data_IF_165994235828
#
_entry.id   IF_165994235828
#
_cell.length_a   1.000
_cell.length_b   1.000
_cell.length_c   1.000
_cell.angle_alpha   90.00
_cell.angle_beta   90.00
_cell.angle_gamma   90.00
#
_symmetry.space_group_name_H-M   'P 1'
#
loop_
_entity.id
_entity.type
_entity.pdbx_description
1 polymer ?
#
# COMPACT_ATOMS: atom_id res chain seq x y z
N UNK A 1 -9.80 0.62 -12.66
CA UNK A 1 -9.00 1.55 -11.41
C UNK A 1 -10.25 2.25 -10.59
N UNK A 2 -9.74 2.04 -9.12
CA UNK A 2 -10.96 2.70 -8.49
C UNK A 2 -10.72 4.12 -8.32
N UNK A 3 -11.88 4.88 -8.18
CA UNK A 3 -12.06 5.96 -8.08
C UNK A 3 -12.14 6.44 -6.43
N UNK A 4 -11.28 7.76 -6.08
CA UNK A 4 -11.72 7.95 -4.90
C UNK A 4 -12.86 8.99 -4.65
N UNK A 5 -13.93 8.97 -4.02
CA UNK A 5 -15.21 9.64 -4.29
C UNK A 5 -15.42 9.86 -3.16
N UNK A 6 -15.74 11.33 -2.87
CA UNK A 6 -17.15 11.39 -1.58
C UNK A 6 -18.02 10.37 -1.05
N UNK A 7 -17.45 10.18 0.19
CA UNK A 7 -18.59 9.16 1.13
C UNK A 7 -18.28 7.96 0.85
N UNK A 8 -17.02 7.26 0.27
CA UNK A 8 -16.89 6.11 -0.07
C UNK A 8 -16.45 5.49 1.11
N UNK A 9 -16.37 3.97 1.32
CA UNK A 9 -15.78 3.34 2.32
C UNK A 9 -14.59 2.56 1.56
N UNK A 10 -13.46 2.65 3.43
CA UNK A 10 -12.36 2.28 2.73
C UNK A 10 -11.72 1.18 3.85
N UNK A 11 -11.04 -0.03 3.27
CA UNK A 11 -11.24 -0.99 4.77
C UNK A 11 -9.36 -1.46 4.04
N UNK A 12 -9.03 -1.42 6.00
CA UNK A 12 -7.79 -1.79 7.07
C UNK A 12 -7.53 -2.92 7.42
N UNK A 13 -7.23 -3.77 7.09
CA UNK A 13 -6.76 -5.45 7.96
C UNK A 13 -5.57 -5.18 8.97
N UNK A 14 -5.87 -5.61 10.05
CA UNK A 14 -5.03 -5.42 10.70
C UNK A 14 -5.12 -6.80 12.07
N UNK A 15 -4.36 -6.99 12.63
CA UNK A 15 -4.04 -7.61 14.08
C UNK A 15 -5.27 -7.27 15.42
N UNK A 16 -5.57 -5.88 15.05
CA UNK A 16 -5.86 -4.74 15.98
C UNK A 16 -6.98 -3.83 15.45
N UNK A 17 -7.94 -3.33 15.82
CA UNK A 17 -8.65 -2.21 15.48
C UNK A 17 -7.93 -1.14 15.07
N UNK A 18 -7.65 -0.15 14.46
CA UNK A 18 -7.49 1.12 14.18
C UNK A 18 -8.22 2.14 14.07
N UNK A 19 -8.46 3.11 14.86
CA UNK A 19 -9.81 3.47 15.14
C UNK A 19 -8.56 5.23 14.91
N UNK A 20 -7.73 5.13 15.40
CA UNK A 20 -7.01 6.95 15.22
C UNK A 20 -5.75 6.38 14.65
N UNK A 21 -5.56 7.27 13.68
CA UNK A 21 -4.59 7.06 13.06
C UNK A 21 -3.30 7.87 12.92
N UNK A 22 -2.12 7.27 13.33
CA UNK A 22 -0.69 8.30 13.88
C UNK A 22 0.31 7.49 12.58
N UNK A 23 0.49 8.43 11.94
CA UNK A 23 1.63 8.78 10.66
C UNK A 23 2.48 8.11 11.08
N UNK A 24 3.04 8.77 12.59
CA UNK A 24 4.39 8.26 13.07
C UNK A 24 4.52 7.14 13.43
N UNK A 25 3.70 6.48 13.46
CA UNK A 25 3.95 4.69 13.43
C UNK A 25 3.93 4.27 12.07
N UNK A 26 3.39 4.82 10.72
CA UNK A 26 3.82 4.16 9.92
C UNK A 26 4.97 3.96 9.18
N UNK A 27 4.97 2.76 8.52
CA UNK A 27 6.81 2.22 7.92
C UNK A 27 6.97 2.82 6.37
N UNK A 28 7.97 3.37 6.41
CA UNK A 28 9.08 3.70 5.14
C UNK A 28 9.05 2.26 4.51
N UNK A 29 9.38 2.00 3.58
CA UNK A 29 9.57 0.68 2.72
C UNK A 29 8.77 0.49 1.91
N UNK A 30 7.40 0.54 1.93
CA UNK A 30 6.14 0.15 1.70
C UNK A 30 5.91 0.38 0.06
N UNK A 31 5.38 0.30 -0.53
CA UNK A 31 4.61 0.77 -2.17
C UNK A 31 5.07 2.17 -2.55
N UNK A 32 3.82 3.24 -1.62
CA UNK A 32 3.67 4.10 -1.74
C UNK A 32 4.57 4.70 -0.76
N UNK A 33 5.35 4.75 -0.05
CA UNK A 33 6.46 5.20 1.49
C UNK A 33 5.13 4.93 2.31
N UNK A 34 5.95 5.71 3.13
CA UNK A 34 5.51 6.34 4.67
C UNK A 34 3.72 6.71 4.60
N UNK A 35 3.00 5.97 5.32
CA UNK A 35 1.65 6.44 4.99
C UNK A 35 0.55 5.47 5.50
N UNK A 36 -0.44 5.81 5.89
CA UNK A 36 -1.58 4.57 6.01
C UNK A 36 -2.53 4.11 5.08
N UNK A 37 -2.58 2.81 5.18
CA UNK A 37 -2.73 1.99 3.87
C UNK A 37 -4.16 1.36 4.18
N UNK A 38 -4.77 1.97 3.00
CA UNK A 38 -6.37 1.20 2.82
C UNK A 38 -6.79 0.72 1.45
N UNK A 39 -7.80 -0.20 1.33
CA UNK A 39 -8.07 -0.51 -0.01
C UNK A 39 -9.80 -0.39 -0.16
N UNK A 40 -10.06 -0.29 -1.30
CA UNK A 40 -11.62 -0.71 -1.34
C UNK A 40 -12.27 -1.80 -1.58
N UNK A 41 -11.04 -2.96 -1.43
CA UNK A 41 -11.92 -4.41 -1.59
C UNK A 41 -11.88 -4.60 0.19
N UNK A 42 -13.25 -4.95 0.49
CA UNK A 42 -13.31 -5.86 1.70
C UNK A 42 -12.63 -7.18 1.78
N UNK A 43 -12.35 -8.18 1.16
CA UNK A 43 -12.23 -9.26 0.62
C UNK A 43 -10.31 -9.41 1.02
N UNK A 44 -9.70 -7.80 0.34
CA UNK A 44 -8.32 -7.71 0.46
C UNK A 44 -8.09 -7.59 1.87
N UNK A 45 -8.91 -6.65 2.46
CA UNK A 45 -8.19 -6.26 3.92
C UNK A 45 -8.96 -7.21 4.94
N UNK A 46 -9.71 -8.57 4.60
CA UNK A 46 -9.76 -9.56 5.23
C UNK A 46 -8.27 -9.98 5.12
N UNK A 47 -8.30 -10.49 4.06
CA UNK A 47 -6.98 -11.51 3.33
C UNK A 47 -5.47 -10.60 4.27
N UNK A 48 -5.65 -9.37 4.39
CA UNK A 48 -4.48 -8.79 5.19
C UNK A 48 -4.84 -8.90 6.43
N UNK A 49 -5.68 -8.84 7.03
CA UNK A 49 -5.69 -9.95 8.39
C UNK A 49 -4.49 -10.42 8.72
N UNK A 50 -5.13 -11.82 7.89
CA UNK A 50 -3.86 -13.16 8.27
C UNK A 50 -2.35 -12.57 8.19
N UNK A 51 -1.71 -11.77 7.12
CA UNK A 51 -0.68 -11.84 6.91
C UNK A 51 -0.76 -10.75 7.96
N UNK A 52 -0.92 -9.67 8.53
CA UNK A 52 -0.86 -9.02 9.72
C UNK A 52 -0.17 -9.33 11.29
N UNK A 53 -1.43 -10.84 11.51
CA UNK A 53 -1.69 -11.39 12.70
C UNK A 53 -0.20 -12.26 12.58
N UNK A 54 -0.07 -12.97 11.55
CA UNK A 54 1.15 -13.89 11.47
C UNK A 54 2.80 -12.86 11.44
N UNK A 55 2.37 -11.48 10.99
CA UNK A 55 3.34 -10.99 11.43
C UNK A 55 3.92 -10.46 12.30
N UNK A 56 2.67 -9.90 13.27
CA UNK A 56 2.83 -8.76 14.42
C UNK A 56 3.20 -10.87 15.43
N UNK A 57 2.92 -11.50 14.90
CA UNK A 57 3.33 -12.82 16.23
C UNK A 57 4.98 -13.07 15.94
N UNK A 58 5.74 -13.72 14.52
CA UNK A 58 7.10 -13.36 14.04
C UNK A 58 7.54 -12.28 14.91
N UNK A 59 7.21 -10.72 15.29
CA UNK A 59 7.75 -10.13 15.42
C UNK A 59 7.36 -9.60 16.92
N UNK A 60 6.91 -10.23 17.49
CA UNK A 60 6.29 -10.42 19.41
C UNK A 60 5.35 -9.64 19.89
N UNK A 61 4.75 -8.89 19.05
CA UNK A 61 3.61 -8.16 19.10
C UNK A 61 2.61 -8.58 20.10
N UNK A 62 2.20 -9.70 19.51
CA UNK A 62 1.44 -10.38 20.35
C UNK A 62 1.08 -12.05 20.26
N UNK A 63 0.91 -12.54 21.13
CA UNK A 63 1.37 -14.40 21.41
C UNK A 63 1.21 -15.22 20.76
N UNK A 64 1.28 -15.74 20.32
CA UNK A 64 1.84 -17.26 19.38
C UNK A 64 0.28 -17.64 19.39
N UNK A 65 -0.46 -17.81 20.64
CA UNK A 65 -1.92 -18.62 20.68
C UNK A 65 -2.74 -17.11 20.49
N UNK A 66 -2.53 -15.75 19.89
CA UNK A 66 -3.55 -14.94 19.64
C UNK A 66 -4.43 -15.77 18.18
N UNK A 67 -5.61 -15.55 17.79
CA UNK A 67 -6.57 -16.23 16.69
C UNK A 67 -6.17 -15.04 15.61
N UNK A 68 -6.25 -16.20 14.45
CA UNK A 68 -6.90 -15.26 13.22
C UNK A 68 -8.14 -14.42 13.31
N UNK A 69 -8.90 -15.05 14.21
CA UNK A 69 -10.56 -14.82 14.18
C UNK A 69 -10.46 -13.20 15.22
N UNK A 70 -9.46 -13.09 16.00
CA UNK A 70 -9.27 -12.02 16.78
C UNK A 70 -9.37 -10.99 15.65
N UNK A 71 -8.53 -10.77 14.59
CA UNK A 71 -7.70 -9.94 13.97
C UNK A 71 -9.08 -8.52 13.54
N UNK A 72 -8.48 -7.72 13.03
CA UNK A 72 -9.85 -6.42 13.11
C UNK A 72 -9.56 -5.86 11.48
N UNK A 73 -10.70 -5.31 11.00
CA UNK A 73 -10.95 -4.80 10.23
C UNK A 73 -11.69 -3.35 10.24
N UNK A 74 -10.29 -2.11 10.25
CA UNK A 74 -10.97 -0.95 10.42
C UNK A 74 -12.04 -0.51 9.06
N UNK A 75 -13.10 0.61 9.03
CA UNK A 75 -13.47 1.04 7.88
C UNK A 75 -13.43 2.18 8.31
N UNK A 76 -13.41 2.69 7.39
CA UNK A 76 -12.85 4.68 7.39
C UNK A 76 -14.20 5.08 6.03
N UNK A 77 -14.69 5.98 6.56
CA UNK A 77 -15.46 6.32 5.04
C UNK A 77 -14.60 8.05 4.88
N UNK A 78 -14.18 8.16 3.60
CA UNK A 78 -13.68 9.33 2.99
C UNK A 78 -14.58 10.59 2.82
N UNK A 79 -13.82 11.53 3.04
CA UNK A 79 -14.52 13.13 2.95
C UNK A 79 -14.10 13.76 1.19
N UNK A 80 -14.26 14.09 0.75
CA UNK A 80 -13.56 14.35 -0.47
C UNK A 80 -12.99 15.75 0.32
N UNK A 81 -12.10 16.52 -0.08
CA UNK A 81 -11.59 17.86 0.27
C UNK A 81 -10.58 18.36 -1.24
N UNK A 82 -10.95 18.90 -1.74
CA UNK A 82 -10.62 19.59 -3.08
C UNK A 82 -9.19 20.05 -2.93
N UNK A 83 -8.95 20.66 -1.62
CA UNK A 83 -7.44 21.17 -1.50
C UNK A 83 -6.18 19.85 -1.10
N UNK A 84 -6.71 18.79 -1.32
CA UNK A 84 -6.00 17.58 -1.31
C UNK A 84 -5.35 16.97 -2.80
N UNK A 85 -4.11 16.57 -2.93
CA UNK A 85 -3.38 16.65 -4.08
C UNK A 85 -3.58 14.72 -3.96
N UNK A 86 -4.15 14.36 -4.84
CA UNK A 86 -4.43 12.98 -4.94
C UNK A 86 -3.40 12.47 -6.65
N UNK A 87 -2.91 11.66 -6.46
CA UNK A 87 -2.15 11.24 -7.43
C UNK A 87 -2.65 9.38 -8.16
N UNK A 88 -3.08 9.37 -9.31
CA UNK A 88 -3.51 7.94 -9.35
C UNK A 88 -2.59 7.33 -10.55
N UNK A 89 -2.01 5.82 -9.89
CA UNK A 89 -1.41 5.20 -11.18
C UNK A 89 -2.19 3.84 -11.39
N UNK A 90 -2.73 4.29 -12.74
CA UNK A 90 -3.86 3.71 -13.36
C UNK A 90 -3.79 1.94 -13.77
N UNK A 91 -2.37 1.91 -13.85
CA UNK A 91 -1.99 0.49 -14.72
C UNK A 91 -0.20 0.84 -13.38
N UNK A 92 0.22 -0.52 -13.48
CA UNK A 92 1.21 -1.08 -13.03
C UNK A 92 2.80 -0.49 -14.35
N UNK A 93 2.54 0.70 -14.94
CA UNK A 93 3.69 1.27 -16.54
C UNK A 93 5.15 1.30 -15.12
N UNK A 94 5.96 2.13 -16.21
CA UNK A 94 7.39 2.18 -15.91
C UNK A 94 6.98 3.45 -14.66
N UNK A 95 6.24 4.70 -14.58
CA UNK A 95 5.99 5.09 -13.64
C UNK A 95 6.33 4.42 -12.52
N UNK A 96 4.92 3.62 -12.32
CA UNK A 96 4.65 3.26 -11.28
C UNK A 96 5.79 2.21 -10.43
N UNK A 97 6.45 1.38 -11.61
CA UNK A 97 7.26 0.62 -11.26
C UNK A 97 8.38 1.12 -10.79
N UNK A 98 8.94 2.61 -11.81
CA UNK A 98 9.88 3.16 -10.87
C UNK A 98 9.74 3.71 -9.38
N UNK A 99 8.32 4.35 -8.80
CA UNK A 99 8.56 4.98 -7.74
C UNK A 99 8.15 3.63 -6.82
N UNK A 100 7.44 2.38 -6.91
CA UNK A 100 7.39 1.43 -6.15
C UNK A 100 8.48 1.10 -5.30
N UNK A 101 9.77 0.82 -6.68
CA UNK A 101 10.85 0.05 -6.40
C UNK A 101 11.97 1.40 -6.19
N UNK A 102 11.73 2.41 -5.81
CA UNK A 102 12.17 3.78 -5.37
C UNK A 102 11.82 3.69 -3.84
N UNK A 103 10.80 3.29 -3.39
CA UNK A 103 10.36 3.59 -1.98
C UNK A 103 10.33 2.75 -1.13
N UNK A 104 10.43 1.05 -1.73
CA UNK A 104 11.34 -0.33 -1.05
C UNK A 104 12.82 -0.71 -1.39
N UNK A 105 13.47 -0.20 -2.02
CA UNK A 105 14.65 -0.04 -1.51
C UNK A 105 15.44 1.04 -0.71
N UNK A 106 16.14 0.42 -0.10
CA UNK A 106 16.37 0.98 1.03
C UNK A 106 18.07 1.91 1.00
N UNK A 107 18.89 1.75 -0.09
CA UNK A 107 20.47 1.92 -0.43
C UNK A 107 20.55 2.29 -2.01
N UNK A 108 20.03 1.43 -2.86
CA UNK A 108 20.50 1.57 -4.65
C UNK A 108 20.08 2.23 -5.16
N UNK A 109 18.67 2.74 -4.88
CA UNK A 109 18.07 3.64 -6.00
C UNK A 109 18.15 5.26 -5.78
N UNK A 110 19.57 5.37 -5.13
CA UNK A 110 20.09 7.20 -5.01
C UNK A 110 20.86 7.51 -6.48
N UNK A 111 19.98 6.74 -7.56
CA UNK A 111 20.27 7.54 -9.07
C UNK A 111 19.43 8.47 -9.42
N UNK A 112 20.34 9.47 -9.93
CA UNK A 112 19.16 11.03 -9.76
C UNK A 112 17.68 10.86 -10.40
N UNK A 113 17.69 10.36 -11.51
CA UNK A 113 16.62 10.28 -11.60
C UNK A 113 15.02 9.61 -10.96
N UNK A 114 15.48 8.59 -9.66
CA UNK A 114 14.63 7.85 -8.64
C UNK A 114 14.41 9.18 -7.74
N UNK A 115 15.42 9.94 -7.67
CA UNK A 115 15.29 10.88 -6.65
C UNK A 115 14.25 12.34 -7.07
N UNK A 116 14.37 12.56 -8.19
CA UNK A 116 13.49 13.33 -9.08
C UNK A 116 12.02 12.45 -8.92
N UNK A 117 11.44 11.14 -9.16
CA UNK A 117 10.29 11.30 -9.26
C UNK A 117 10.10 10.88 -7.82
N UNK A 118 10.85 10.61 -6.75
CA UNK A 118 10.65 10.43 -5.20
C UNK A 118 9.75 11.80 -4.97
N UNK A 119 11.13 13.09 -5.51
CA UNK A 119 10.53 14.32 -5.33
C UNK A 119 8.94 14.52 -5.85
N UNK A 120 8.76 14.44 -6.96
CA UNK A 120 7.58 14.86 -7.52
C UNK A 120 6.09 14.37 -7.34
N UNK A 121 6.25 13.67 -6.11
CA UNK A 121 4.87 12.70 -5.19
C UNK A 121 5.89 13.32 -3.89
N UNK A 122 6.56 13.96 -3.47
CA UNK A 122 6.80 14.52 -2.01
C UNK A 122 5.55 15.31 -1.29
N UNK A 123 4.84 15.84 -2.29
CA UNK A 123 3.72 17.10 -1.48
C UNK A 123 2.57 16.16 -1.97
N UNK A 124 2.37 14.72 -2.75
CA UNK A 124 0.99 14.08 -2.48
C UNK A 124 0.73 14.04 -1.21
N UNK A 125 -0.71 14.00 -1.11
CA UNK A 125 -1.36 13.65 -0.05
C UNK A 125 -1.89 12.06 -0.10
N UNK A 126 -2.59 12.11 -1.22
CA UNK A 126 -2.96 10.55 -1.35
C UNK A 126 -2.26 9.77 -2.55
N UNK A 127 -1.84 8.72 -2.48
CA UNK A 127 -1.46 8.28 -3.94
C UNK A 127 -2.45 6.80 -3.99
N UNK A 128 -3.54 6.63 -5.11
CA UNK A 128 -4.51 5.24 -5.59
C UNK A 128 -3.21 4.69 -6.73
N UNK A 129 -2.89 3.62 -6.16
CA UNK A 129 -2.58 2.48 -7.48
C UNK A 129 -2.96 0.92 -7.49
N UNK A 130 -1.95 0.44 -7.93
CA UNK A 130 -1.83 -1.00 -7.78
C UNK A 130 -0.95 -1.52 -6.46
N UNK A 131 -1.76 -2.66 -5.85
CA UNK A 131 -1.02 -3.04 -4.60
C UNK A 131 0.18 -4.19 -5.40
N UNK A 132 1.08 -4.40 -5.20
CA UNK A 132 2.17 -5.21 -5.37
C UNK A 132 2.27 -6.46 -4.22
N UNK A 133 1.33 -7.82 -5.04
CA UNK A 133 1.08 -8.76 -4.34
C UNK A 133 2.54 -9.58 -3.95
N UNK A 134 2.38 -10.68 -3.50
CA UNK A 134 3.71 -11.75 -3.13
C UNK A 134 4.16 -11.79 -4.09
N UNK A 135 3.56 -12.32 -5.08
CA UNK A 135 4.34 -12.70 -6.86
C UNK A 135 4.87 -11.28 -7.59
N UNK A 136 4.69 -9.88 -7.41
CA UNK A 136 4.95 -8.95 -7.69
C UNK A 136 5.86 -7.99 -6.67
N UNK A 137 5.76 -8.62 -5.50
CA UNK A 137 6.67 -8.41 -4.21
C UNK A 137 8.37 -9.09 -5.01
N UNK A 138 8.26 -10.14 -5.40
CA UNK A 138 9.19 -11.26 -6.06
C UNK A 138 9.91 -10.41 -7.12
N UNK A 139 9.08 -10.17 -8.27
CA UNK A 139 9.78 -9.40 -9.54
C UNK A 139 9.91 -8.06 -8.99
N UNK A 140 9.51 -7.11 -7.90
CA UNK A 140 10.32 -6.28 -7.84
C UNK A 140 11.68 -5.95 -7.17
N UNK A 141 11.66 -6.96 -6.26
CA UNK A 141 12.68 -7.67 -5.37
C UNK A 141 14.17 -8.30 -6.91
N UNK A 142 13.53 -8.43 -7.52
CA UNK A 142 14.15 -9.01 -8.92
C UNK A 142 14.96 -7.86 -9.84
N UNK A 143 13.75 -6.87 -9.75
CA UNK A 143 14.43 -5.59 -10.69
C UNK A 143 15.09 -5.09 -9.81
N UNK A 144 14.76 -4.61 -8.70
CA UNK A 144 16.00 -3.77 -7.68
C UNK A 144 17.12 -4.51 -7.94
N UNK A 145 18.10 -6.11 -7.62
CA UNK A 145 18.61 -6.66 -7.33
C UNK A 145 19.35 -6.84 -8.88
N UNK A 146 18.98 -6.17 -9.99
CA UNK A 146 19.61 -5.85 -11.35
C UNK A 146 19.46 -7.28 -12.10
N UNK A 147 18.44 -8.11 -11.63
CA UNK A 147 18.42 -9.02 -12.32
C UNK A 147 17.84 -9.11 -13.97
N UNK A 148 17.11 -8.35 -13.83
CA UNK A 148 16.64 -7.93 -15.24
C UNK A 148 17.74 -7.20 -16.31
N UNK A 149 18.59 -6.43 -15.79
CA UNK A 149 19.69 -5.48 -16.26
C UNK A 149 19.25 -4.39 -15.39
N UNK A 150 20.40 -3.20 -15.69
CA UNK A 150 20.18 -2.01 -14.93
C UNK A 150 18.51 -1.31 -14.99
N UNK A 151 18.53 -1.03 -13.60
CA UNK A 151 16.86 -0.52 -13.68
C UNK A 151 16.89 0.75 -14.41
N UNK A 152 15.76 0.89 -15.04
CA UNK A 152 15.66 2.27 -15.71
C UNK A 152 15.99 2.52 -16.75
N UNK A 153 16.74 0.48 -17.08
CA UNK A 153 16.87 0.88 -18.84
C UNK A 153 15.54 0.29 -19.21
N UNK A 154 15.14 0.84 -20.44
CA UNK A 154 14.03 0.02 -21.25
C UNK A 154 13.73 -1.73 -21.50
N UNK A 155 14.94 -2.13 -21.57
CA UNK A 155 14.82 -3.64 -21.12
C UNK A 155 14.72 -4.10 -19.94
N UNK A 156 15.30 -3.78 -18.89
CA UNK A 156 14.56 -3.74 -17.40
C UNK A 156 13.23 -3.80 -17.21
N UNK A 157 12.98 -2.78 -17.56
CA UNK A 157 11.63 -1.73 -17.14
C UNK A 157 10.47 -2.84 -18.07
N UNK A 158 10.22 -3.02 -19.61
CA UNK A 158 9.58 -3.96 -20.15
C UNK A 158 9.58 -5.45 -19.70
N UNK A 159 10.91 -6.34 -19.26
CA UNK A 159 10.90 -7.34 -18.85
C UNK A 159 10.09 -7.64 -17.07
N UNK A 160 10.69 -6.38 -16.61
CA UNK A 160 9.87 -6.70 -14.55
C UNK A 160 8.45 -6.61 -15.54
N UNK A 161 7.76 -5.19 -16.06
CA UNK A 161 6.81 -5.04 -16.24
C UNK A 161 5.96 -6.27 -16.79
N UNK A 162 6.74 -6.86 -17.55
CA UNK A 162 5.82 -8.07 -18.56
C UNK A 162 5.49 -9.21 -17.39
N UNK A 163 6.45 -9.30 -16.58
CA UNK A 163 6.46 -10.17 -15.32
C UNK A 163 4.91 -9.71 -14.01
N UNK A 164 5.05 -8.56 -13.70
CA UNK A 164 3.78 -8.40 -12.85
C UNK A 164 2.77 -8.63 -13.42
N UNK A 165 2.53 -8.94 -14.74
CA UNK A 165 0.53 -9.11 -14.54
C UNK A 165 -0.01 -7.99 -14.80
N UNK A 166 -0.09 -7.27 -14.67
CA UNK A 166 -0.42 -5.79 -13.98
C UNK A 166 -2.62 -5.90 -14.21
N UNK A 167 -3.17 -6.67 -14.96
CA UNK A 167 -4.47 -6.89 -15.22
C UNK A 167 -4.84 -7.67 -13.92
N UNK A 168 -3.83 -8.36 -12.64
CA UNK A 168 -4.49 -9.05 -11.78
C UNK A 168 -4.12 -8.47 -10.26
N UNK A 169 -3.71 -7.31 -10.13
CA UNK A 169 -3.52 -6.40 -9.21
C UNK A 169 -5.05 -5.47 -9.03
N UNK A 170 -5.38 -5.71 -7.51
CA UNK A 170 -6.18 -4.90 -7.03
C UNK A 170 -5.76 -3.92 -6.29
N UNK A 171 -6.72 -2.52 -6.06
CA UNK A 171 -5.75 -1.30 -5.92
C UNK A 171 -5.66 -1.35 -4.74
N UNK A 172 -4.77 -0.15 -3.99
CA UNK A 172 -4.49 0.30 -3.04
C UNK A 172 -4.58 1.71 -2.54
N UNK A 173 -4.83 2.21 -1.65
CA UNK A 173 -5.09 3.71 -1.46
C UNK A 173 -3.30 4.19 -0.33
N UNK A 174 -2.84 4.99 -0.08
CA UNK A 174 -2.10 5.13 0.31
C UNK A 174 -2.53 6.93 1.00
N UNK A 175 -2.35 7.24 2.17
CA UNK A 175 -2.88 8.60 2.94
C UNK A 175 -1.00 8.80 3.40
N UNK A 176 -0.89 10.14 3.50
CA UNK A 176 0.60 10.07 3.74
C UNK A 176 0.80 11.50 4.26
N UNK A 177 0.00 12.77 4.46
CA UNK A 177 -0.03 13.66 5.39
C UNK A 177 -1.36 13.54 6.44
N UNK A 178 -1.45 14.76 7.19
CA UNK A 178 -2.05 14.63 8.22
C UNK A 178 -3.41 15.55 7.56
N UNK A 179 -3.42 15.79 6.91
CA UNK A 179 -4.64 16.85 5.85
C UNK A 179 -5.70 15.19 5.30
N UNK A 180 -4.73 14.44 4.52
CA UNK A 180 -5.22 13.36 3.73
C UNK A 180 -5.71 12.53 5.09
N UNK A 181 -4.87 12.19 6.10
CA UNK A 181 -6.16 11.06 7.78
C UNK A 181 -6.96 12.26 7.90
N UNK A 182 -7.33 13.76 8.01
CA UNK A 182 -8.16 14.10 8.26
C UNK A 182 -9.60 13.85 7.48
N UNK A 183 -9.39 13.36 6.51
CA UNK A 183 -10.31 13.41 5.84
C UNK A 183 -10.96 11.93 5.76
N UNK A 184 -10.73 11.08 6.39
CA UNK A 184 -10.73 9.94 6.91
C UNK A 184 -11.94 9.70 8.26
N UNK A 185 -12.99 9.52 7.91
CA UNK A 185 -14.12 9.33 9.26
C UNK A 185 -13.91 8.01 9.93
N UNK A 186 -13.48 6.99 10.96
CA UNK A 186 -13.61 5.86 11.98
C UNK A 186 -15.43 5.59 11.84
N UNK A 187 -15.77 4.77 11.02
CA UNK A 187 -17.22 4.05 10.93
C UNK A 187 -17.27 3.26 12.24
N UNK A 188 -16.57 1.91 12.18
CA UNK A 188 -16.46 0.89 12.72
C UNK A 188 -15.66 -0.55 12.74
N UNK A 189 -14.92 -1.20 13.30
CA UNK A 189 -14.15 -2.01 12.87
C UNK A 189 -15.10 -3.41 13.31
N UNK A 190 -14.61 -4.57 12.26
CA UNK A 190 -15.39 -5.77 11.99
C UNK A 190 -14.49 -6.69 12.43
N UNK A 191 -14.62 -7.56 13.03
CA UNK A 191 -13.85 -9.16 13.83
C UNK A 191 -13.41 -10.01 12.74
N UNK A 192 -12.40 -10.43 12.30
CA UNK A 192 -12.60 -11.27 11.28
C UNK A 192 -13.09 -12.29 11.31
N UNK A 193 -12.95 -13.21 12.65
CA UNK A 193 -14.13 -14.38 13.04
C UNK A 193 -15.72 -14.22 12.63
N UNK A 194 -16.19 -12.85 12.34
CA UNK A 194 -17.84 -12.78 12.79
C UNK A 194 -17.97 -12.58 10.47
N UNK A 195 -16.66 -12.28 9.92
CA UNK A 195 -16.76 -12.74 8.27
C UNK A 195 -17.01 -13.83 7.73
N UNK A 196 -16.54 -14.79 8.15
CA UNK A 196 -16.64 -15.92 7.65
C UNK A 196 -17.89 -16.70 7.74
N UNK A 197 -19.75 -16.21 8.37
CA UNK A 197 -20.49 -16.88 8.53
C UNK A 197 -21.44 -17.09 7.15
#
# INVERSE_FOLDING_TARGET
MFKLTDGCLLYHGSYTCISDIDLDRCRNGLDFGKGFYLTSSFEQAQNYVRLSVAKAKRIGIISDDFSVDDGQISVFQFHYDPNLLIHYFPEANEEWLHFVAANRSNEYFHELHFHELLRKFQTTDIIVGKIADDQTARTLQLYISEYFGNPGTKEADDAAIKQLLPNRLQDQLCFRTEDSVSSLQFVRSERYGNCNG
#
